data_IF_075988772012
#
_entry.id   IF_075988772012
#
_cell.length_a   1.000
_cell.length_b   1.000
_cell.length_c   1.000
_cell.angle_alpha   90.00
_cell.angle_beta   90.00
_cell.angle_gamma   90.00
#
_symmetry.space_group_name_H-M   'P 1'
#
loop_
_entity.id
_entity.type
_entity.pdbx_description
1 polymer ?
#
# COMPACT_ATOMS: atom_id res chain seq x y z
N UNK A 1 18.94 -33.90 -8.81
CA UNK A 1 18.49 -32.92 -8.45
C UNK A 1 18.15 -32.24 -7.40
N UNK A 2 18.48 -31.57 -6.91
CA UNK A 2 17.80 -30.93 -5.67
C UNK A 2 16.17 -30.39 -5.98
N UNK A 3 15.54 -30.59 -4.87
CA UNK A 3 13.81 -30.08 -4.93
C UNK A 3 14.14 -28.79 -5.25
N UNK A 4 14.71 -28.01 -4.40
CA UNK A 4 15.37 -26.42 -4.52
C UNK A 4 15.88 -25.84 -5.45
N UNK A 5 16.55 -26.81 -6.74
CA UNK A 5 16.92 -26.43 -8.00
C UNK A 5 16.18 -26.76 -8.49
N UNK A 6 14.86 -27.60 -9.13
CA UNK A 6 14.22 -27.74 -10.02
C UNK A 6 12.97 -26.35 -9.78
N UNK A 7 13.00 -26.24 -8.47
CA UNK A 7 11.83 -24.86 -8.57
C UNK A 7 12.83 -23.36 -8.49
N UNK A 8 14.14 -23.60 -8.60
CA UNK A 8 15.27 -22.60 -9.14
C UNK A 8 14.74 -21.90 -10.82
N UNK A 9 14.40 -23.42 -11.31
CA UNK A 9 14.01 -22.96 -12.72
C UNK A 9 12.85 -22.12 -13.25
N UNK A 10 12.12 -21.88 -12.22
CA UNK A 10 10.88 -21.18 -12.21
C UNK A 10 10.81 -20.01 -11.30
N UNK A 11 11.07 -18.76 -11.64
CA UNK A 11 11.54 -17.67 -10.66
C UNK A 11 10.46 -16.76 -10.64
N UNK A 12 9.54 -16.99 -11.88
CA UNK A 12 8.24 -16.07 -11.98
C UNK A 12 7.06 -17.19 -10.89
N UNK A 13 6.82 -17.58 -10.96
CA UNK A 13 5.72 -18.91 -9.96
C UNK A 13 6.69 -18.83 -8.70
N UNK A 14 8.15 -18.76 -8.01
CA UNK A 14 8.44 -19.05 -6.53
C UNK A 14 9.38 -17.96 -6.63
N UNK A 15 8.47 -17.38 -5.88
CA UNK A 15 9.30 -16.00 -4.92
C UNK A 15 10.40 -16.59 -4.47
N UNK A 16 11.87 -15.99 -4.16
CA UNK A 16 13.06 -16.00 -3.38
C UNK A 16 12.94 -16.37 -2.05
N UNK A 17 11.80 -15.89 -1.27
CA UNK A 17 11.34 -16.77 0.21
C UNK A 17 11.23 -18.14 -0.38
N UNK A 18 10.20 -18.75 -1.33
CA UNK A 18 10.03 -20.11 -1.43
C UNK A 18 10.72 -20.47 -1.46
N UNK A 19 11.54 -20.27 -2.46
CA UNK A 19 12.96 -21.35 -2.63
C UNK A 19 13.93 -21.10 -1.62
N UNK A 20 14.35 -20.03 -1.25
CA UNK A 20 15.22 -20.23 0.00
C UNK A 20 14.74 -21.01 1.10
N UNK A 21 13.56 -21.26 1.41
CA UNK A 21 12.86 -21.91 2.54
C UNK A 21 13.18 -23.10 2.66
N UNK A 22 12.36 -23.80 1.31
CA UNK A 22 12.71 -25.00 0.42
C UNK A 22 14.16 -25.39 0.60
N UNK A 23 15.20 -24.90 0.09
CA UNK A 23 16.61 -24.99 0.33
C UNK A 23 16.84 -25.27 1.68
N UNK A 24 16.60 -24.19 2.96
CA UNK A 24 16.89 -24.57 3.85
C UNK A 24 16.35 -26.20 4.54
N UNK A 25 15.10 -26.00 4.56
CA UNK A 25 14.42 -27.24 4.77
C UNK A 25 14.77 -28.78 4.27
N UNK A 26 15.04 -28.85 3.13
CA UNK A 26 15.82 -29.64 1.94
C UNK A 26 17.50 -30.17 2.52
N UNK A 27 17.95 -28.80 3.36
CA UNK A 27 19.48 -28.78 3.80
C UNK A 27 19.18 -29.90 5.31
N UNK A 28 18.38 -29.07 6.04
CA UNK A 28 18.22 -29.69 7.29
C UNK A 28 17.21 -30.86 7.79
N UNK A 29 16.89 -31.22 6.32
CA UNK A 29 15.98 -32.65 6.80
C UNK A 29 15.12 -32.65 6.75
N UNK A 30 14.22 -31.37 7.30
CA UNK A 30 12.71 -30.44 7.55
C UNK A 30 11.58 -30.43 6.44
N UNK A 31 12.01 -30.38 5.41
CA UNK A 31 11.31 -30.62 4.46
C UNK A 31 9.50 -30.68 4.23
N UNK A 32 9.01 -30.95 4.84
CA UNK A 32 7.30 -31.91 5.26
C UNK A 32 6.93 -30.66 6.34
N UNK A 33 8.03 -30.00 7.42
CA UNK A 33 7.29 -28.81 8.55
C UNK A 33 7.93 -27.93 7.37
N UNK A 34 8.47 -27.74 6.41
CA UNK A 34 8.22 -26.05 5.52
C UNK A 34 7.40 -25.97 4.60
N UNK A 35 6.91 -27.26 4.02
CA UNK A 35 6.00 -27.69 3.00
C UNK A 35 4.84 -27.56 3.84
N UNK A 36 4.40 -27.43 5.24
CA UNK A 36 3.25 -27.15 5.78
C UNK A 36 3.15 -25.84 5.93
N UNK A 37 3.78 -25.61 6.52
CA UNK A 37 4.26 -24.23 6.74
C UNK A 37 4.05 -23.34 5.51
N UNK A 38 4.63 -23.31 4.28
CA UNK A 38 4.27 -22.67 3.11
C UNK A 38 3.27 -23.13 2.57
N UNK A 39 2.30 -24.07 2.89
CA UNK A 39 1.23 -24.30 1.95
C UNK A 39 0.09 -23.09 2.99
N UNK A 40 0.27 -23.42 4.32
CA UNK A 40 -0.47 -23.01 5.66
C UNK A 40 -0.39 -21.01 4.83
N UNK A 41 0.40 -21.06 4.57
CA UNK A 41 0.93 -19.20 4.23
C UNK A 41 0.11 -18.91 2.89
N UNK A 42 0.42 -20.32 1.78
CA UNK A 42 -0.38 -19.89 0.45
C UNK A 42 -1.94 -19.81 0.70
N UNK A 43 -2.59 -20.69 1.70
CA UNK A 43 -3.85 -20.96 2.07
C UNK A 43 -4.46 -19.33 2.76
N UNK A 44 -3.82 -18.67 3.56
CA UNK A 44 -4.40 -17.84 4.26
C UNK A 44 -3.61 -16.53 3.35
N UNK A 45 -2.95 -16.99 2.39
CA UNK A 45 -3.03 -15.95 1.09
C UNK A 45 -4.02 -15.66 0.09
N UNK A 46 -4.51 -16.75 -0.24
CA UNK A 46 -5.83 -17.02 -1.29
C UNK A 46 -6.57 -16.66 -0.41
N UNK A 47 -7.10 -17.15 0.76
CA UNK A 47 -8.23 -16.55 1.63
C UNK A 47 -8.88 -14.92 2.02
N UNK A 48 -7.50 -14.54 2.49
CA UNK A 48 -7.50 -13.31 2.45
C UNK A 48 -7.84 -12.46 0.79
N UNK A 49 -7.14 -12.97 0.11
CA UNK A 49 -7.49 -11.89 -1.19
C UNK A 49 -8.76 -12.07 -1.74
N UNK A 50 -9.72 -13.61 -1.27
CA UNK A 50 -11.00 -13.80 -1.78
C UNK A 50 -11.93 -12.93 -0.82
N UNK A 51 -11.57 -12.81 0.32
CA UNK A 51 -12.28 -11.59 0.75
C UNK A 51 -12.06 -10.47 0.86
N UNK A 52 -10.98 -10.16 0.46
CA UNK A 52 -10.85 -8.21 -0.10
C UNK A 52 -11.43 -8.48 -1.13
N UNK A 53 -11.48 -9.49 -2.37
CA UNK A 53 -12.25 -8.81 -3.72
C UNK A 53 -13.61 -9.18 -3.37
N UNK A 54 -14.68 -9.93 -2.60
CA UNK A 54 -15.65 -10.10 -2.39
C UNK A 54 -16.10 -8.47 -1.47
N UNK A 55 -15.49 -8.06 -0.60
CA UNK A 55 -15.43 -7.13 0.01
C UNK A 55 -15.26 -5.78 -0.55
N UNK A 56 -14.76 -5.61 -1.61
CA UNK A 56 -14.70 -4.73 -2.68
C UNK A 56 -15.31 -4.78 -3.68
N UNK A 57 -16.34 -5.91 -4.01
CA UNK A 57 -17.07 -6.39 -5.16
C UNK A 57 -18.50 -5.19 -5.24
N UNK A 58 -18.58 -5.63 -4.00
CA UNK A 58 -20.08 -4.84 -3.45
C UNK A 58 -19.91 -3.67 -3.17
N UNK A 59 -19.25 -2.22 -3.07
CA UNK A 59 -18.33 -1.04 -3.09
C UNK A 59 -18.18 -1.03 -4.58
N UNK A 60 -17.76 -1.58 -5.13
CA UNK A 60 -17.29 -1.33 -6.96
C UNK A 60 -18.39 -1.22 -7.65
N UNK A 61 -20.03 -2.64 -7.45
CA UNK A 61 -20.65 -2.34 -7.97
C UNK A 61 -21.53 -1.15 -7.79
N UNK A 62 -21.90 -0.71 -6.59
CA UNK A 62 -22.64 0.16 -6.08
C UNK A 62 -22.38 1.56 -6.50
N UNK A 63 -20.87 1.35 -6.66
CA UNK A 63 -20.20 2.79 -7.24
C UNK A 63 -20.08 2.78 -8.70
N UNK A 64 -20.39 1.99 -9.63
CA UNK A 64 -20.61 2.03 -10.75
C UNK A 64 -22.09 2.35 -11.07
N UNK A 65 -23.09 1.42 -10.47
CA UNK A 65 -24.60 2.01 -10.68
C UNK A 65 -24.78 2.94 -10.30
N UNK A 66 -24.77 3.86 -9.33
CA UNK A 66 -24.50 5.31 -8.84
C UNK A 66 -24.22 6.28 -9.49
N UNK A 67 -23.18 5.92 -9.74
CA UNK A 67 -22.24 7.09 -11.09
C UNK A 67 -23.17 7.07 -12.59
N UNK A 68 -23.37 5.63 -13.03
CA UNK A 68 -24.70 5.55 -14.03
C UNK A 68 -25.95 6.15 -14.09
N UNK A 69 -26.20 6.12 -13.06
CA UNK A 69 -28.00 7.08 -12.72
C UNK A 69 -27.63 8.49 -12.58
N UNK A 70 -26.81 8.76 -11.59
CA UNK A 70 -26.17 10.30 -12.08
C UNK A 70 -25.69 10.87 -13.25
N UNK A 71 -25.07 10.22 -13.87
CA UNK A 71 -24.76 10.07 -15.37
C UNK A 71 -26.13 10.42 -15.90
N UNK A 72 -27.11 9.58 -16.27
CA UNK A 72 -28.09 9.48 -16.51
C UNK A 72 -29.29 10.70 -16.20
N UNK A 73 -29.12 10.96 -15.06
CA UNK A 73 -29.70 12.41 -14.62
C UNK A 73 -29.31 13.28 -15.17
N UNK A 74 -28.00 13.44 -15.24
CA UNK A 74 -26.89 14.88 -15.58
C UNK A 74 -27.78 14.63 -17.17
N UNK A 75 -27.40 13.84 -17.96
CA UNK A 75 -27.58 13.91 -19.70
C UNK A 75 -28.65 14.08 -20.09
N UNK A 76 -29.80 13.52 -19.12
CA UNK A 76 -31.50 13.73 -19.82
C UNK A 76 -32.38 14.27 -18.95
N UNK A 77 -31.77 14.62 -17.40
CA UNK A 77 -33.24 15.42 -16.61
C UNK A 77 -32.75 17.11 -16.80
N UNK A 78 -31.39 16.94 -16.63
CA UNK A 78 -31.41 18.16 -16.70
C UNK A 78 -31.21 19.43 -17.61
N UNK A 79 -31.41 18.93 -18.96
CA UNK A 79 -31.76 19.68 -20.03
C UNK A 79 -32.97 20.23 -20.40
N UNK A 80 -33.78 19.37 -19.72
CA UNK A 80 -35.44 19.54 -19.91
C UNK A 80 -35.99 20.68 -19.33
N UNK A 81 -35.03 20.46 -17.58
CA UNK A 81 -35.28 21.38 -16.99
C UNK A 81 -35.05 22.76 -17.71
N UNK A 82 -33.84 22.79 -18.25
CA UNK A 82 -33.66 24.33 -18.74
C UNK A 82 -34.25 24.74 -19.67
N UNK A 83 -34.38 23.75 -20.74
CA UNK A 83 -35.57 23.90 -21.70
C UNK A 83 -37.09 24.31 -21.08
N UNK A 84 -37.65 24.09 -19.87
CA UNK A 84 -38.70 24.64 -19.39
C UNK A 84 -38.11 26.02 -18.86
N UNK A 85 -37.40 26.20 -18.29
CA UNK A 85 -37.04 27.61 -17.89
C UNK A 85 -36.57 28.77 -19.17
N UNK A 86 -35.88 28.25 -20.39
CA UNK A 86 -35.79 28.81 -21.76
C UNK A 86 -37.22 29.24 -22.15
N UNK A 87 -37.98 28.29 -22.34
CA UNK A 87 -39.68 28.75 -22.89
C UNK A 87 -40.47 29.17 -22.53
N UNK A 88 -39.92 29.77 -20.80
CA UNK A 88 -40.87 30.67 -19.95
C UNK A 88 -40.32 32.26 -19.48
N UNK A 89 -39.08 32.31 -21.05
CA UNK A 89 -38.79 33.41 -20.90
C UNK A 89 -38.18 34.49 -19.90
N UNK A 90 -37.82 33.60 -19.04
CA UNK A 90 -36.85 34.15 -17.34
C UNK A 90 -35.91 34.05 -17.82
N UNK A 91 -34.39 35.77 -18.09
CA UNK A 91 -33.77 35.43 -17.77
C UNK A 91 -32.47 34.56 -16.41
N UNK A 92 -32.08 33.37 -17.19
CA UNK A 92 -30.77 32.40 -15.97
C UNK A 92 -30.17 33.46 -14.93
N UNK A 93 -30.27 33.08 -14.11
CA UNK A 93 -29.44 33.80 -13.19
C UNK A 93 -28.53 33.23 -12.82
N UNK A 94 -27.32 33.92 -12.44
CA UNK A 94 -25.61 33.56 -12.30
C UNK A 94 -25.77 32.19 -11.92
N UNK A 95 -26.23 31.70 -11.13
CA UNK A 95 -25.95 30.39 -10.36
C UNK A 95 -26.75 29.38 -11.55
N UNK A 96 -27.95 29.17 -11.84
CA UNK A 96 -28.53 28.03 -13.23
C UNK A 96 -27.37 28.39 -14.29
N UNK A 97 -27.08 29.59 -14.74
CA UNK A 97 -25.28 29.06 -15.81
C UNK A 97 -24.32 28.42 -15.31
N UNK A 98 -23.63 28.53 -14.16
CA UNK A 98 -23.20 28.44 -13.71
C UNK A 98 -23.48 26.68 -13.85
N UNK A 99 -24.52 26.26 -13.24
CA UNK A 99 -24.84 24.62 -13.06
C UNK A 99 -24.48 24.14 -14.44
N UNK A 100 -25.52 24.73 -15.44
CA UNK A 100 -25.69 24.04 -17.29
C UNK A 100 -23.99 24.23 -17.40
N UNK A 101 -23.29 25.29 -17.48
CA UNK A 101 -21.81 24.82 -17.89
C UNK A 101 -20.98 23.64 -17.19
N UNK A 102 -21.13 23.77 -16.10
CA UNK A 102 -20.67 22.49 -15.31
C UNK A 102 -21.44 21.10 -15.41
N UNK A 103 -22.69 21.05 -16.07
CA UNK A 103 -23.48 19.53 -16.35
C UNK A 103 -23.59 19.18 -17.63
N UNK A 104 -22.87 20.35 -18.50
CA UNK A 104 -22.32 20.21 -19.73
C UNK A 104 -20.68 19.67 -19.97
N UNK A 105 -20.09 20.55 -18.95
CA UNK A 105 -18.46 20.09 -18.99
C UNK A 105 -18.86 17.92 -18.42
N UNK A 106 -19.68 17.72 -17.33
CA UNK A 106 -20.04 16.45 -17.03
C UNK A 106 -20.57 15.47 -17.99
N UNK A 107 -21.28 16.30 -18.84
CA UNK A 107 -21.91 15.54 -20.36
C UNK A 107 -20.71 15.18 -21.12
N UNK A 108 -19.76 16.14 -21.73
CA UNK A 108 -19.23 15.95 -22.59
C UNK A 108 -17.75 15.32 -21.97
N UNK A 109 -17.43 15.34 -21.01
CA UNK A 109 -15.98 14.74 -20.45
C UNK A 109 -16.39 13.25 -18.77
N UNK A 110 -17.90 13.34 -19.11
CA UNK A 110 -18.03 12.20 -17.56
C UNK A 110 -17.50 10.94 -17.78
N UNK A 111 -17.74 10.09 -18.75
CA UNK A 111 -17.32 9.03 -19.86
C UNK A 111 -15.66 9.19 -19.41
N UNK A 112 -15.30 10.44 -20.07
CA UNK A 112 -13.65 10.47 -20.12
C UNK A 112 -12.95 10.76 -18.99
N UNK A 113 -13.59 11.32 -17.82
CA UNK A 113 -13.07 11.54 -16.14
C UNK A 113 -13.10 10.03 -15.65
N UNK A 114 -14.07 9.38 -15.96
CA UNK A 114 -14.42 7.90 -14.85
C UNK A 114 -13.37 7.12 -16.16
N UNK A 115 -13.22 7.35 -17.14
CA UNK A 115 -11.78 6.20 -17.93
C UNK A 115 -10.86 6.60 -17.47
N UNK A 116 -10.54 7.64 -17.44
CA UNK A 116 -9.39 9.04 -16.67
C UNK A 116 -9.08 8.20 -15.57
N UNK A 117 -9.88 8.60 -14.79
CA UNK A 117 -9.80 8.03 -13.41
C UNK A 117 -9.09 6.09 -13.27
N UNK A 118 -10.31 5.71 -14.15
CA UNK A 118 -9.56 4.21 -14.20
C UNK A 118 -8.51 3.50 -14.61
N UNK A 119 -8.11 4.52 -15.62
CA UNK A 119 -6.54 4.45 -16.29
C UNK A 119 -5.30 4.99 -15.47
N UNK A 120 -6.21 5.98 -14.47
CA UNK A 120 -4.78 6.49 -13.30
C UNK A 120 -4.80 5.64 -12.37
N UNK A 121 -5.89 4.91 -11.82
CA UNK A 121 -5.62 4.15 -10.42
C UNK A 121 -4.75 2.82 -10.92
N UNK A 122 -5.16 2.25 -12.94
CA UNK A 122 -4.48 1.34 -12.93
C UNK A 122 -2.88 1.31 -13.32
N UNK A 123 -2.67 3.00 -13.46
CA UNK A 123 -1.34 3.71 -13.58
C UNK A 123 -0.73 3.37 -12.59
N UNK A 124 -1.41 4.17 -11.33
CA UNK A 124 -0.87 3.91 -10.23
C UNK A 124 -0.26 2.78 -9.63
N UNK A 125 -1.38 1.52 -9.51
CA UNK A 125 -1.21 0.27 -9.20
C UNK A 125 0.21 -0.11 -10.92
N UNK A 126 0.42 0.16 -11.44
CA UNK A 126 1.42 -0.38 -12.20
C UNK A 126 2.91 0.39 -11.83
N UNK A 127 2.68 1.97 -11.44
CA UNK A 127 3.85 2.64 -11.31
C UNK A 127 4.12 2.26 -9.83
N UNK A 128 3.49 1.54 -9.21
CA UNK A 128 4.20 1.44 -7.40
C UNK A 128 4.55 -0.28 -7.61
N UNK A 129 4.16 -0.53 -8.55
CA UNK A 129 4.92 -2.25 -8.91
C UNK A 129 6.16 -2.27 -9.03
N UNK A 130 6.27 -1.22 -9.72
CA UNK A 130 7.86 -1.05 -10.03
C UNK A 130 8.75 -0.16 -8.85
N UNK A 131 9.60 -1.18 -8.22
CA UNK A 131 10.74 -1.09 -7.42
C UNK A 131 11.40 0.05 -6.78
N UNK A 132 11.45 1.09 -8.14
CA UNK A 132 12.36 2.74 -8.12
C UNK A 132 11.14 3.37 -7.44
N UNK A 133 9.99 3.31 -8.02
CA UNK A 133 8.53 4.07 -7.62
C UNK A 133 8.32 3.81 -6.20
N UNK A 134 8.08 2.62 -5.95
CA UNK A 134 7.42 2.26 -4.56
C UNK A 134 8.91 2.92 -3.55
N UNK A 135 10.11 2.63 -4.11
CA UNK A 135 10.91 3.87 -2.99
C UNK A 135 11.03 5.06 -2.91
N UNK A 136 10.57 6.07 -4.51
CA UNK A 136 10.19 7.15 -4.02
C UNK A 136 9.27 7.37 -3.28
N UNK A 137 7.92 6.94 -3.33
CA UNK A 137 6.66 6.51 -2.66
C UNK A 137 6.82 7.14 -1.49
N UNK A 138 7.34 5.44 -0.90
CA UNK A 138 8.00 5.18 0.36
C UNK A 138 8.84 6.75 1.04
N UNK A 139 9.47 7.26 0.11
CA UNK A 139 10.62 8.45 0.46
C UNK A 139 9.59 9.81 0.50
N UNK A 140 8.53 9.76 0.21
CA UNK A 140 7.41 10.90 -0.23
C UNK A 140 6.54 10.91 0.70
N UNK A 141 6.18 9.97 1.36
CA UNK A 141 5.06 9.41 2.67
C UNK A 141 5.95 9.65 3.54
N UNK A 142 7.10 9.21 4.03
CA UNK A 142 8.44 9.55 4.88
C UNK A 142 8.80 11.17 5.40
N UNK A 143 8.46 11.93 4.14
CA UNK A 143 8.90 13.52 4.12
C UNK A 143 8.00 14.06 4.78
N UNK A 144 6.33 13.74 4.17
CA UNK A 144 5.26 14.58 4.20
C UNK A 144 5.01 14.75 5.90
N UNK A 145 4.75 16.32 5.79
CA UNK A 145 4.41 17.04 7.70
C UNK A 145 3.19 16.07 8.37
N UNK A 146 2.71 15.43 7.72
CA UNK A 146 1.14 14.82 8.68
C UNK A 146 1.73 13.45 8.83
N UNK A 147 2.13 12.86 7.50
CA UNK A 147 2.31 11.30 7.95
C UNK A 147 3.99 10.76 7.83
N UNK A 148 4.70 11.64 8.11
CA UNK A 148 5.99 11.69 8.34
C UNK A 148 5.95 10.70 10.10
N UNK A 149 5.18 11.38 11.20
CA UNK A 149 5.34 11.25 12.57
C UNK A 149 4.86 9.37 12.93
N UNK A 150 3.69 9.25 11.99
CA UNK A 150 3.28 8.11 11.89
C UNK A 150 4.18 6.54 11.28
N UNK A 151 4.75 6.92 10.34
CA UNK A 151 5.45 6.22 9.52
C UNK A 151 6.62 5.80 10.47
N UNK A 152 7.12 7.09 11.17
CA UNK A 152 8.25 7.01 11.80
C UNK A 152 8.14 6.30 13.01
N UNK A 153 7.14 6.39 13.32
CA UNK A 153 6.23 5.78 15.02
C UNK A 153 6.17 4.19 14.36
N UNK A 154 5.63 3.97 13.45
CA UNK A 154 5.24 2.57 13.08
C UNK A 154 7.14 1.58 12.63
N UNK A 155 7.94 2.33 12.13
CA UNK A 155 8.70 1.53 11.79
C UNK A 155 9.74 1.54 12.92
N UNK A 156 9.64 2.80 14.09
CA UNK A 156 10.47 2.55 15.26
C UNK A 156 9.97 1.11 16.26
N UNK A 157 8.82 0.74 16.00
CA UNK A 157 8.07 -0.30 16.59
C UNK A 157 8.53 -1.17 16.52
N UNK A 158 8.43 -1.61 14.86
CA UNK A 158 8.51 -2.91 14.48
C UNK A 158 9.89 -3.45 14.43
N UNK A 159 11.12 -2.75 14.79
CA UNK A 159 12.34 -2.85 14.40
C UNK A 159 12.53 -2.84 15.89
N UNK A 160 12.28 -2.09 16.92
CA UNK A 160 12.44 -2.09 18.14
C UNK A 160 11.80 -3.71 18.69
N UNK A 161 10.82 -3.98 18.59
CA UNK A 161 10.17 -5.20 18.65
C UNK A 161 11.28 -6.35 18.34
N UNK A 162 11.35 -6.42 16.96
CA UNK A 162 12.63 -7.43 16.67
C UNK A 162 13.75 -7.51 17.06
N UNK A 163 14.50 -6.50 17.64
CA UNK A 163 15.37 -6.06 18.65
C UNK A 163 15.73 -6.49 19.84
N UNK A 164 14.26 -6.44 20.34
CA UNK A 164 14.05 -7.26 21.58
C UNK A 164 13.98 -8.49 21.60
N UNK A 165 13.58 -9.23 20.74
CA UNK A 165 13.37 -10.55 21.00
C UNK A 165 14.43 -10.93 19.80
N UNK A 166 15.49 -10.30 19.73
CA UNK A 166 16.70 -10.91 18.81
C UNK A 166 17.36 -11.08 20.21
N UNK A 167 17.43 -10.06 20.66
CA UNK A 167 18.06 -9.83 21.70
C UNK A 167 18.16 -10.84 23.57
N UNK A 168 16.81 -11.31 23.35
CA UNK A 168 16.07 -12.37 24.22
C UNK A 168 16.83 -13.58 24.01
N UNK A 169 16.96 -13.61 22.85
CA UNK A 169 17.35 -14.72 22.38
C UNK A 169 18.64 -15.18 22.20
N UNK A 170 19.02 -13.73 22.80
CA UNK A 170 20.83 -13.91 23.17
C UNK A 170 21.72 -14.10 22.12
N UNK A 171 21.07 -13.52 20.91
CA UNK A 171 22.01 -12.94 19.73
C UNK A 171 23.08 -12.12 19.85
N UNK A 172 24.25 -11.58 19.14
CA UNK A 172 25.39 -10.80 19.29
C UNK A 172 24.83 -9.36 18.58
N UNK A 173 24.55 -8.29 20.04
CA UNK A 173 23.86 -6.94 19.40
C UNK A 173 24.15 -6.25 17.86
N UNK A 174 25.08 -7.01 17.36
CA UNK A 174 25.95 -6.38 16.23
C UNK A 174 24.86 -7.12 15.10
N UNK A 175 24.66 -8.44 15.31
CA UNK A 175 24.26 -9.48 14.05
C UNK A 175 22.41 -8.87 14.30
N UNK A 176 22.00 -8.79 15.78
CA UNK A 176 20.55 -8.58 15.91
C UNK A 176 19.87 -7.28 15.08
N UNK A 177 21.13 -6.23 15.45
CA UNK A 177 20.84 -4.86 14.57
C UNK A 177 20.58 -5.00 13.25
N UNK A 178 21.59 -5.86 12.55
CA UNK A 178 21.26 -6.11 11.00
C UNK A 178 20.04 -6.92 11.07
N UNK A 179 19.47 -7.89 11.64
CA UNK A 179 18.16 -8.81 11.31
C UNK A 179 17.13 -7.36 11.49
N UNK A 180 17.13 -6.94 12.68
CA UNK A 180 16.13 -5.60 12.77
C UNK A 180 15.83 -4.49 11.43
N UNK A 181 17.00 -4.33 11.26
CA UNK A 181 17.15 -3.33 10.29
C UNK A 181 16.67 -3.76 8.77
N UNK A 182 16.93 -4.81 8.75
CA UNK A 182 16.40 -5.61 7.22
C UNK A 182 14.66 -6.17 7.26
N UNK A 183 14.00 -6.12 8.33
CA UNK A 183 12.39 -6.30 8.95
C UNK A 183 11.78 -4.82 8.38
N UNK A 184 12.66 -4.05 8.54
CA UNK A 184 11.88 -2.69 8.27
C UNK A 184 11.08 -2.45 6.69
N UNK A 185 10.07 -2.07 6.80
CA UNK A 185 8.99 -2.32 5.46
C UNK A 185 9.70 -1.23 4.16
N UNK A 186 9.51 -0.04 5.01
CA UNK A 186 10.41 1.17 4.67
C UNK A 186 11.52 1.40 4.24
N UNK A 187 11.70 1.21 2.39
CA UNK A 187 12.78 0.96 2.49
C UNK A 187 14.04 2.28 2.10
N UNK A 188 13.44 3.30 2.02
CA UNK A 188 13.93 4.68 2.51
C UNK A 188 14.71 4.69 4.10
N UNK A 189 13.72 4.66 4.75
CA UNK A 189 14.24 4.18 6.38
C UNK A 189 15.36 3.72 6.77
N UNK A 190 15.26 2.11 5.95
CA UNK A 190 15.71 1.04 6.04
C UNK A 190 17.39 1.59 5.45
N UNK A 191 17.75 1.80 4.32
CA UNK A 191 18.49 2.82 3.55
C UNK A 191 19.42 3.76 4.29
N UNK A 192 18.33 4.48 5.34
CA UNK A 192 18.99 5.69 6.09
C UNK A 192 19.74 4.76 7.15
N UNK A 193 18.79 3.98 7.72
CA UNK A 193 19.67 3.01 9.12
C UNK A 193 20.74 2.23 8.74
N UNK A 194 20.86 1.71 7.22
CA UNK A 194 22.14 1.06 6.99
C UNK A 194 23.53 1.93 6.72
N UNK A 195 23.02 3.56 6.43
CA UNK A 195 23.63 4.31 6.01
C UNK A 195 24.74 4.82 7.26
N UNK A 196 24.12 4.50 8.66
CA UNK A 196 24.60 5.09 10.05
C UNK A 196 25.50 4.06 10.41
N UNK A 197 25.00 2.80 10.16
CA UNK A 197 25.80 2.13 10.65
C UNK A 197 27.09 2.01 10.54
N UNK A 198 27.26 2.26 9.04
CA UNK A 198 29.05 2.22 8.46
C UNK A 198 29.90 3.31 8.75
N UNK A 199 29.05 4.44 9.58
CA UNK A 199 29.83 5.15 10.03
C UNK A 199 29.46 5.66 11.57
N UNK A 200 29.39 4.63 12.36
CA UNK A 200 29.64 4.59 13.63
C UNK A 200 29.11 3.35 13.98
N UNK A 201 30.63 2.48 14.42
CA UNK A 201 30.30 0.86 15.15
C UNK A 201 29.91 1.55 16.63
N UNK A 202 28.35 2.16 16.84
CA UNK A 202 27.82 2.56 17.72
C UNK A 202 26.20 2.01 17.56
N UNK A 203 25.40 2.01 18.24
CA UNK A 203 23.77 1.77 17.70
C UNK A 203 23.71 3.45 17.30
N UNK A 204 22.52 2.54 16.51
CA UNK A 204 21.78 3.98 15.88
C UNK A 204 21.24 4.55 16.97
N UNK A 205 20.94 5.97 16.31
CA UNK A 205 19.63 6.61 17.52
C UNK A 205 18.29 6.28 17.20
N UNK A 206 17.71 5.16 16.96
CA UNK A 206 16.75 5.02 16.58
C UNK A 206 15.89 6.09 18.34
N UNK A 207 16.11 6.26 18.97
CA UNK A 207 15.47 6.87 20.20
C UNK A 207 15.50 8.25 20.28
N UNK A 208 16.18 9.20 19.31
CA UNK A 208 16.53 10.33 18.99
C UNK A 208 15.08 11.22 18.87
N UNK A 209 14.22 11.03 20.09
CA UNK A 209 12.52 12.18 20.07
C UNK A 209 11.57 10.89 20.48
N UNK A 210 11.43 10.62 21.19
CA UNK A 210 10.86 10.09 22.20
C UNK A 210 10.77 11.50 23.00
N UNK A 211 9.44 12.01 23.07
CA UNK A 211 9.07 13.01 24.07
C UNK A 211 8.71 12.34 25.17
N UNK A 212 10.22 12.48 26.54
CA UNK A 212 10.13 11.79 27.77
C UNK A 212 9.01 13.48 28.16
N UNK A 213 7.79 12.95 28.26
CA UNK A 213 7.03 13.34 29.15
C UNK A 213 6.41 12.82 30.39
N UNK A 214 6.52 12.60 31.02
CA UNK A 214 6.41 12.03 32.64
C UNK A 214 5.28 11.05 32.42
N UNK A 215 5.91 10.06 32.87
CA UNK A 215 5.95 8.90 33.23
C UNK A 215 6.28 8.63 35.11
N UNK A 216 5.43 9.92 35.80
CA UNK A 216 5.85 10.19 37.02
C UNK A 216 4.89 9.21 37.57
N UNK A 217 5.68 8.00 38.71
CA UNK A 217 4.82 7.88 39.50
C UNK A 217 3.43 7.77 40.04
N UNK A 218 2.66 7.08 40.15
CA UNK A 218 1.65 6.30 40.77
C UNK A 218 1.51 5.13 41.04
#
# INVERSE_FOLDING_TARGET
RSFADALAAFPQAFSDYYRASVKAGEQAGRLDSVMAHLAAHVEHRSRNRQSVQLALLYPALLGVVSLAIIMALMTYVVPDIVKVFRDRGADLPLLTRALIAISDGVRGYGLYALSGSLLLALGIERWLKNPRNLQRWHAVLARGRLTARLVQRLNATQCAGTLATLLQSQVPLVEALTAATNVIPNLHIRARCARRRTRSGRACPCSARWPRRRFSRR
#
